data_IF_474469360132
#
_entry.id   IF_474469360132
#
_cell.length_a   1.000
_cell.length_b   1.000
_cell.length_c   1.000
_cell.angle_alpha   90.00
_cell.angle_beta   90.00
_cell.angle_gamma   90.00
#
_symmetry.space_group_name_H-M   'P 1'
#
loop_
_entity.id
_entity.type
_entity.pdbx_description
1 polymer ?
#
# COMPACT_ATOMS: atom_id res chain seq x y z
N UNK A 1 24.59 30.36 43.13
CA UNK A 1 23.27 29.75 43.40
C UNK A 1 22.48 30.92 42.34
N UNK A 2 22.18 30.51 41.40
CA UNK A 2 21.33 31.44 40.54
C UNK A 2 19.97 31.21 40.74
N UNK A 3 19.18 32.57 41.11
CA UNK A 3 17.81 32.59 41.59
C UNK A 3 16.69 32.36 41.05
N UNK A 4 15.74 31.16 40.39
CA UNK A 4 14.60 30.66 39.52
C UNK A 4 14.02 32.00 39.13
N UNK A 5 14.51 32.32 37.72
CA UNK A 5 13.77 33.82 36.97
C UNK A 5 13.19 34.81 37.87
N UNK A 6 13.85 34.97 38.41
CA UNK A 6 14.50 36.41 39.26
C UNK A 6 13.13 37.16 39.48
N UNK A 7 12.59 37.87 38.55
CA UNK A 7 11.40 38.85 38.41
C UNK A 7 10.59 38.04 38.04
N UNK A 8 10.56 36.96 37.73
CA UNK A 8 9.39 35.96 36.95
C UNK A 8 9.39 35.37 35.78
N UNK A 9 8.91 34.48 35.04
CA UNK A 9 8.67 34.32 33.89
C UNK A 9 7.71 35.54 33.20
N UNK A 10 7.40 35.96 31.97
CA UNK A 10 6.52 36.68 31.19
C UNK A 10 5.40 35.84 31.22
N UNK A 11 4.32 36.17 30.70
CA UNK A 11 2.93 35.69 30.55
C UNK A 11 2.80 34.82 29.61
N UNK A 12 2.81 33.55 30.17
CA UNK A 12 3.10 32.17 28.63
C UNK A 12 3.99 31.66 28.75
N UNK A 13 4.87 31.73 29.87
CA UNK A 13 6.57 30.98 29.81
C UNK A 13 6.15 30.67 31.19
N UNK A 14 7.15 29.42 31.33
CA UNK A 14 7.45 28.93 32.27
C UNK A 14 9.28 28.95 32.79
N UNK A 15 9.48 29.10 33.89
CA UNK A 15 10.66 28.78 34.58
C UNK A 15 11.02 27.23 34.40
N UNK A 16 12.01 27.20 33.88
CA UNK A 16 13.08 25.88 33.81
C UNK A 16 15.01 26.23 34.03
N UNK A 17 15.06 25.25 34.71
CA UNK A 17 16.17 24.97 34.42
C UNK A 17 17.16 24.80 33.38
N UNK A 18 17.83 25.42 33.47
CA UNK A 18 18.86 25.62 31.66
C UNK A 18 20.83 25.67 31.75
N UNK A 19 20.96 26.23 30.71
CA UNK A 19 22.33 26.72 30.42
C UNK A 19 22.33 27.81 29.96
N UNK A 20 23.15 29.22 30.34
CA UNK A 20 23.02 30.15 29.74
C UNK A 20 24.47 29.99 28.93
N UNK A 21 24.45 31.15 28.13
CA UNK A 21 25.23 31.33 27.28
C UNK A 21 26.92 31.21 27.09
N UNK A 22 27.60 30.97 28.14
CA UNK A 22 29.11 30.54 28.86
C UNK A 22 28.87 29.15 29.06
N UNK A 23 27.61 28.09 29.03
CA UNK A 23 27.78 27.06 30.02
C UNK A 23 27.64 26.94 31.00
N UNK A 24 27.44 27.91 31.83
CA UNK A 24 27.27 28.05 33.27
C UNK A 24 25.08 27.46 33.67
N UNK A 25 25.05 27.06 34.58
CA UNK A 25 23.52 26.45 35.45
C UNK A 25 23.12 27.79 35.19
N UNK A 26 21.63 27.84 34.59
CA UNK A 26 20.74 29.36 34.94
C UNK A 26 19.52 28.83 34.94
N UNK A 27 18.39 29.55 34.77
CA UNK A 27 17.10 29.51 34.44
C UNK A 27 16.39 30.22 33.47
N UNK A 28 15.49 29.84 32.62
CA UNK A 28 15.78 30.28 31.39
C UNK A 28 13.52 30.22 31.49
N UNK A 29 13.27 31.15 30.90
CA UNK A 29 11.82 31.32 30.69
C UNK A 29 11.96 30.59 29.01
N UNK A 30 10.70 29.76 29.41
CA UNK A 30 10.69 29.36 27.72
C UNK A 30 9.09 29.29 27.64
N UNK A 31 8.25 29.40 26.39
CA UNK A 31 7.08 29.48 26.07
C UNK A 31 6.95 27.90 26.39
N UNK A 32 5.35 28.36 27.03
CA UNK A 32 4.60 26.62 27.75
C UNK A 32 4.11 26.02 26.51
N UNK A 33 3.63 26.74 25.51
CA UNK A 33 2.92 26.62 23.89
C UNK A 33 4.08 26.32 23.18
N UNK A 34 5.52 26.29 22.80
CA UNK A 34 6.30 26.08 21.82
C UNK A 34 6.39 24.95 21.04
N UNK A 35 5.58 24.43 21.61
CA UNK A 35 5.22 22.70 20.67
C UNK A 35 3.86 22.79 19.48
N UNK A 36 2.93 23.54 20.57
CA UNK A 36 1.47 23.97 19.99
C UNK A 36 1.37 24.39 18.65
N UNK A 37 0.60 23.25 18.22
CA UNK A 37 0.79 23.55 16.54
C UNK A 37 1.47 22.80 15.50
N UNK A 38 2.52 22.51 16.41
CA UNK A 38 3.43 21.73 15.83
C UNK A 38 3.19 20.74 15.32
N UNK A 39 3.74 20.28 13.88
CA UNK A 39 3.20 19.33 13.08
C UNK A 39 4.18 17.86 13.88
N UNK A 40 3.05 16.67 13.87
CA UNK A 40 3.50 15.73 14.98
C UNK A 40 2.84 13.94 14.05
N UNK A 41 3.77 12.99 14.14
CA UNK A 41 3.36 11.95 14.28
C UNK A 41 2.90 10.94 14.89
N UNK A 42 3.16 11.30 16.64
CA UNK A 42 2.40 10.84 17.86
C UNK A 42 3.16 11.48 18.64
N UNK A 43 2.15 11.40 19.91
CA UNK A 43 1.89 12.20 21.14
C UNK A 43 3.43 12.71 21.62
N UNK A 44 4.82 11.75 21.78
CA UNK A 44 5.82 11.92 21.97
C UNK A 44 6.75 12.99 20.72
N UNK A 45 5.85 13.59 20.18
CA UNK A 45 6.42 14.65 19.37
C UNK A 45 6.07 15.86 19.74
N UNK A 46 4.56 15.96 20.53
CA UNK A 46 4.37 16.82 21.37
C UNK A 46 4.80 17.00 22.88
N UNK A 47 5.90 16.73 23.06
CA UNK A 47 5.79 16.60 24.92
C UNK A 47 7.76 17.29 24.42
N UNK A 48 7.35 18.69 25.67
CA UNK A 48 8.84 19.57 25.35
C UNK A 48 9.76 18.76 26.54
N UNK A 49 10.95 18.40 26.08
CA UNK A 49 11.89 17.85 26.88
C UNK A 49 12.54 18.66 28.31
N UNK A 50 12.05 19.91 28.37
CA UNK A 50 12.39 20.47 29.34
C UNK A 50 10.82 21.02 30.09
N UNK A 51 9.91 20.73 29.60
CA UNK A 51 8.77 20.41 30.25
C UNK A 51 8.29 18.99 30.73
N UNK A 52 8.01 17.72 30.83
CA UNK A 52 7.71 16.55 30.68
C UNK A 52 6.85 16.60 31.06
N UNK A 53 6.10 17.30 31.99
CA UNK A 53 5.00 17.57 32.72
C UNK A 53 3.53 17.81 31.79
N UNK A 54 4.03 18.33 30.48
CA UNK A 54 3.33 19.34 29.99
C UNK A 54 2.43 18.71 29.10
N UNK A 55 1.65 17.87 29.07
CA UNK A 55 0.23 16.90 28.68
C UNK A 55 -0.35 17.67 27.24
N UNK A 56 0.47 17.06 26.20
CA UNK A 56 0.21 17.39 25.01
C UNK A 56 0.10 16.39 23.86
N UNK A 57 -0.97 16.18 22.79
CA UNK A 57 -1.31 15.28 22.23
C UNK A 57 -1.19 15.67 20.85
N UNK A 58 -0.90 14.78 19.98
CA UNK A 58 -0.88 14.34 18.32
C UNK A 58 -2.64 14.41 17.97
N UNK A 59 -3.13 15.58 17.47
CA UNK A 59 -4.35 15.42 17.44
C UNK A 59 -4.60 15.43 15.59
N UNK A 60 -5.37 14.51 15.13
CA UNK A 60 -5.26 14.38 13.56
C UNK A 60 -6.14 15.11 13.42
N UNK A 61 -6.25 15.99 12.12
CA UNK A 61 -7.19 17.22 11.27
C UNK A 61 -8.05 16.30 10.73
N UNK A 62 -9.21 16.65 10.85
CA UNK A 62 -10.39 15.85 9.88
C UNK A 62 -10.29 16.38 8.34
N UNK A 63 -10.08 17.26 8.04
CA UNK A 63 -10.06 17.85 6.76
C UNK A 63 -8.76 17.22 5.96
N UNK A 64 -7.70 15.90 6.50
CA UNK A 64 -6.64 15.69 6.50
C UNK A 64 -5.53 16.78 6.29
N UNK A 65 -5.27 17.30 6.30
CA UNK A 65 -3.99 18.65 6.86
C UNK A 65 -3.42 18.31 7.12
N UNK A 66 -3.85 16.97 8.04
CA UNK A 66 -2.05 16.39 8.68
C UNK A 66 -2.86 16.52 10.64
N UNK A 67 -1.60 15.84 11.20
CA UNK A 67 -1.42 15.91 12.60
C UNK A 67 -0.76 17.16 13.60
N UNK A 68 -1.36 17.70 14.60
CA UNK A 68 -0.53 18.66 14.61
C UNK A 68 -0.91 18.64 16.56
N UNK A 69 0.43 19.37 17.34
CA UNK A 69 0.07 19.35 18.98
C UNK A 69 -0.53 20.36 19.45
N UNK A 70 -1.54 19.43 20.32
CA UNK A 70 -2.61 20.43 20.53
C UNK A 70 -2.06 20.02 22.37
N UNK A 71 -2.72 21.12 23.49
CA UNK A 71 -1.74 21.06 24.60
C UNK A 71 -3.51 20.88 25.21
N UNK A 72 -3.39 20.34 26.75
CA UNK A 72 -4.27 20.40 27.06
C UNK A 72 -5.11 21.67 28.29
N UNK A 73 -6.32 21.75 28.19
CA UNK A 73 -6.65 22.82 28.67
C UNK A 73 -8.00 22.61 29.64
N UNK A 74 -7.80 23.64 30.62
CA UNK A 74 -9.19 23.39 31.71
C UNK A 74 -9.88 24.87 31.31
N UNK A 75 -9.81 25.70 30.89
CA UNK A 75 -10.07 27.28 30.46
C UNK A 75 -9.29 28.17 29.68
N UNK A 76 -10.09 28.74 28.49
CA UNK A 76 -9.78 29.43 27.47
C UNK A 76 -8.38 29.91 28.11
N UNK A 77 -8.16 30.31 29.09
CA UNK A 77 -7.32 31.11 29.38
C UNK A 77 -5.66 30.41 29.35
N UNK A 78 -5.74 29.28 29.18
CA UNK A 78 -5.09 27.77 28.91
C UNK A 78 -4.16 27.87 28.23
N UNK A 79 -4.53 28.66 26.92
CA UNK A 79 -4.44 28.49 25.21
C UNK A 79 -3.89 29.60 25.34
N UNK A 80 -2.69 29.41 24.26
CA UNK A 80 -2.17 30.86 23.50
C UNK A 80 -3.13 31.41 22.69
N UNK A 81 -2.80 32.90 22.52
CA UNK A 81 -3.42 34.23 21.57
C UNK A 81 -3.64 33.27 20.50
N UNK A 82 -5.22 33.65 20.09
CA UNK A 82 -5.64 32.77 18.68
C UNK A 82 -6.35 30.99 18.99
N UNK A 83 -6.53 30.98 20.32
CA UNK A 83 -6.70 29.52 20.17
C UNK A 83 -7.82 29.53 21.66
N UNK A 84 -8.33 28.32 21.70
CA UNK A 84 -9.82 27.73 22.43
C UNK A 84 -9.42 26.63 23.03
N UNK A 85 -10.08 26.52 24.51
CA UNK A 85 -10.40 25.59 24.96
C UNK A 85 -11.36 24.53 24.38
N UNK A 86 -11.25 23.83 24.19
CA UNK A 86 -12.16 22.71 23.15
C UNK A 86 -12.33 21.36 23.97
N UNK A 87 -13.84 20.24 24.02
CA UNK A 87 -13.44 19.27 24.43
C UNK A 87 -13.51 18.60 23.25
N UNK A 88 -12.18 17.65 22.94
CA UNK A 88 -12.14 16.56 22.06
C UNK A 88 -11.78 15.07 22.50
N UNK A 89 -12.97 14.28 21.75
CA UNK A 89 -13.33 13.01 22.66
C UNK A 89 -13.63 13.07 24.08
N UNK A 90 -12.41 12.47 25.39
CA UNK A 90 -12.27 12.51 26.14
C UNK A 90 -11.73 13.84 26.98
N UNK A 91 -10.98 14.26 26.59
CA UNK A 91 -9.71 15.70 26.55
C UNK A 91 -10.38 16.78 26.40
N UNK A 92 -10.17 17.64 26.93
CA UNK A 92 -10.11 19.39 26.68
C UNK A 92 -8.79 19.75 26.05
N UNK A 93 -9.14 20.40 25.16
CA UNK A 93 -7.15 20.84 24.32
C UNK A 93 -7.19 21.82 23.66
N UNK A 94 -6.60 22.86 23.95
CA UNK A 94 -6.73 23.80 22.62
C UNK A 94 -6.59 23.82 21.79
N UNK A 95 -7.22 24.57 20.49
CA UNK A 95 -7.90 24.79 19.48
C UNK A 95 -7.39 25.52 18.40
N UNK A 96 -6.76 26.17 17.14
CA UNK A 96 -7.04 27.34 17.16
C UNK A 96 -8.48 27.79 16.61
N UNK A 97 -8.13 29.31 16.64
CA UNK A 97 -10.19 30.05 16.40
C UNK A 97 -10.14 30.11 14.80
N UNK A 98 -9.14 30.18 14.12
CA UNK A 98 -9.57 29.55 12.49
C UNK A 98 -9.27 28.39 12.26
N UNK A 99 -8.87 27.43 13.05
CA UNK A 99 -9.60 25.59 12.76
C UNK A 99 -8.30 25.53 11.82
N UNK A 100 -6.82 26.32 11.55
CA UNK A 100 -5.66 26.17 10.86
C UNK A 100 -4.41 26.14 11.93
N UNK A 101 -3.60 25.35 11.57
CA UNK A 101 -1.90 25.42 12.21
C UNK A 101 -1.12 26.02 11.02
N UNK A 102 -0.21 26.95 11.69
CA UNK A 102 0.48 27.54 10.97
C UNK A 102 1.84 27.39 11.38
N UNK A 103 3.05 27.06 10.62
CA UNK A 103 4.38 26.60 10.94
C UNK A 103 5.23 27.67 12.11
N UNK A 104 4.89 27.23 13.36
CA UNK A 104 5.99 27.99 14.26
C UNK A 104 7.14 28.26 13.75
N UNK A 105 8.64 29.03 14.00
CA UNK A 105 9.86 28.75 14.25
C UNK A 105 10.58 27.76 14.41
N UNK A 106 9.93 27.25 15.76
CA UNK A 106 10.44 25.96 16.82
C UNK A 106 10.29 24.53 14.98
N UNK A 107 8.52 24.40 14.94
CA UNK A 107 8.23 23.81 13.91
C UNK A 107 9.77 23.68 12.54
N UNK A 108 10.00 24.75 12.08
CA UNK A 108 10.48 25.15 11.15
C UNK A 108 12.22 24.69 11.31
N UNK A 109 12.16 25.39 12.47
CA UNK A 109 13.68 24.71 12.89
C UNK A 109 14.09 23.43 13.16
N UNK A 110 13.46 22.27 13.63
CA UNK A 110 13.06 21.25 13.81
C UNK A 110 12.57 20.51 12.48
N UNK A 111 12.17 20.77 11.25
CA UNK A 111 11.73 20.01 10.22
C UNK A 111 10.35 19.18 10.27
N UNK A 112 9.81 19.75 11.50
CA UNK A 112 8.64 18.97 12.11
C UNK A 112 7.66 18.70 10.89
N UNK A 113 7.61 17.26 10.50
CA UNK A 113 6.31 16.37 9.67
C UNK A 113 4.82 16.00 10.54
N UNK A 114 4.37 15.93 9.66
CA UNK A 114 3.02 15.23 9.75
C UNK A 114 2.66 14.22 8.43
N UNK A 115 1.87 13.15 8.71
CA UNK A 115 1.41 12.68 7.86
C UNK A 115 -0.08 13.38 6.94
N UNK A 116 0.49 12.75 5.57
CA UNK A 116 -0.42 13.77 4.77
C UNK A 116 -0.93 12.18 4.21
N UNK A 117 -2.05 12.39 2.76
CA UNK A 117 -2.52 11.40 2.00
C UNK A 117 -3.06 11.62 0.85
N UNK A 118 -2.84 11.15 -0.35
CA UNK A 118 -2.80 11.50 -1.45
C UNK A 118 -4.32 10.26 -2.20
N UNK A 119 -5.14 10.34 -2.56
CA UNK A 119 -6.69 9.93 -2.74
C UNK A 119 -6.79 10.08 -3.62
N UNK A 120 -7.00 9.00 -4.76
CA UNK A 120 -7.94 8.96 -6.05
C UNK A 120 -8.89 8.03 -6.19
N UNK A 121 -9.59 7.54 -7.13
CA UNK A 121 -10.44 6.09 -7.53
C UNK A 121 -9.21 4.91 -7.63
N UNK A 122 -8.34 4.74 -7.43
CA UNK A 122 -7.46 3.27 -8.00
C UNK A 122 -6.83 3.39 -6.24
N UNK A 123 -6.69 4.27 -4.88
CA UNK A 123 -6.17 4.11 -4.17
C UNK A 123 -6.10 4.85 -2.92
N UNK A 124 -5.13 5.39 -1.95
CA UNK A 124 -4.63 6.31 -0.90
C UNK A 124 -3.05 6.25 -0.26
N UNK A 125 -2.32 6.82 -0.78
CA UNK A 125 -1.29 6.88 -0.63
C UNK A 125 -0.42 7.54 0.51
N UNK A 126 0.31 7.38 1.45
CA UNK A 126 0.16 8.02 2.34
C UNK A 126 1.95 8.42 2.67
N UNK A 127 2.06 10.24 2.87
CA UNK A 127 3.67 10.60 2.56
C UNK A 127 3.77 11.58 3.82
N UNK A 128 4.52 12.54 3.61
CA UNK A 128 4.92 13.09 4.67
C UNK A 128 4.63 14.68 4.38
N UNK A 129 3.98 15.73 5.12
CA UNK A 129 4.61 17.40 4.83
C UNK A 129 5.25 17.68 5.89
N UNK A 130 6.37 18.46 5.51
CA UNK A 130 7.35 19.47 6.22
C UNK A 130 6.90 20.50 6.58
N UNK A 131 7.46 21.36 7.93
CA UNK A 131 6.98 22.64 7.84
C UNK A 131 8.19 23.65 7.33
N UNK A 132 8.14 24.75 6.52
CA UNK A 132 9.20 25.67 5.85
C UNK A 132 8.83 26.80 6.29
N UNK A 133 9.64 28.10 6.16
CA UNK A 133 9.36 29.25 6.23
C UNK A 133 7.96 29.72 5.32
N UNK A 134 7.63 28.96 4.30
CA UNK A 134 6.63 29.16 3.12
C UNK A 134 5.19 28.54 3.63
N UNK A 135 5.45 27.49 4.47
CA UNK A 135 4.11 26.59 5.51
C UNK A 135 4.82 25.38 5.42
N UNK A 136 3.57 24.79 5.25
CA UNK A 136 3.57 23.10 4.83
C UNK A 136 4.00 22.91 3.54
N UNK A 137 5.05 22.05 3.40
CA UNK A 137 5.10 21.52 1.79
C UNK A 137 4.05 20.69 1.56
N UNK A 138 3.93 20.42 0.11
CA UNK A 138 2.65 19.82 -0.51
C UNK A 138 3.14 18.18 0.05
N UNK A 139 2.37 17.31 0.04
CA UNK A 139 2.03 16.08 0.27
C UNK A 139 3.41 15.11 -0.85
N UNK A 140 4.22 14.48 -0.35
CA UNK A 140 5.33 13.65 -0.98
C UNK A 140 4.56 12.46 -1.23
N UNK A 141 3.37 12.07 -0.92
CA UNK A 141 2.88 10.83 -0.89
C UNK A 141 3.13 10.67 -2.69
N UNK A 142 2.86 9.24 -3.25
CA UNK A 142 2.93 8.92 -4.35
C UNK A 142 1.46 8.89 -4.82
N UNK A 143 0.84 8.97 -6.06
CA UNK A 143 -0.32 9.17 -6.66
C UNK A 143 -0.53 7.30 -6.66
N UNK A 144 -2.04 7.08 -6.49
CA UNK A 144 -2.49 5.75 -6.95
C UNK A 144 -2.53 5.79 -7.98
N UNK A 145 -1.77 4.79 -8.53
CA UNK A 145 -2.33 3.99 -9.90
C UNK A 145 -2.58 2.75 -10.13
N UNK A 146 -3.23 2.28 -11.35
CA UNK A 146 -3.65 0.92 -11.27
C UNK A 146 -2.62 0.25 -11.32
N UNK A 147 -2.49 -1.16 -10.25
CA UNK A 147 -1.66 -2.49 -10.59
C UNK A 147 -0.52 -2.51 -11.60
N UNK A 148 0.22 -2.54 -11.88
CA UNK A 148 1.53 -2.94 -13.06
C UNK A 148 2.03 -4.05 -12.25
N UNK A 149 2.75 -5.31 -12.85
CA UNK A 149 3.43 -6.24 -12.15
C UNK A 149 5.17 -5.38 -12.31
N UNK A 150 5.34 -4.91 -11.31
CA UNK A 150 6.65 -4.25 -11.38
C UNK A 150 7.34 -4.41 -9.23
N UNK A 151 6.62 -4.94 -8.79
CA UNK A 151 6.65 -5.34 -7.27
C UNK A 151 7.20 -4.07 -5.97
N UNK A 152 5.82 -2.79 -7.10
CA UNK A 152 5.69 -2.14 -6.20
C UNK A 152 3.68 -2.12 -5.54
N UNK A 153 3.51 -1.57 -4.86
CA UNK A 153 1.64 -1.19 -4.10
C UNK A 153 1.12 -0.36 -4.80
N UNK A 154 1.20 -0.04 -6.53
CA UNK A 154 0.89 0.94 -6.92
C UNK A 154 -0.25 2.08 -6.90
N UNK A 155 -1.47 1.27 -5.91
CA UNK A 155 -2.41 1.78 -5.60
C UNK A 155 -2.50 2.25 -3.81
N UNK A 156 -1.63 1.54 -3.00
CA UNK A 156 -1.04 1.81 -1.93
C UNK A 156 -1.88 1.24 -0.88
N UNK A 157 -2.69 -0.07 -1.03
CA UNK A 157 -3.81 -0.66 -0.61
C UNK A 157 -3.28 -1.77 0.71
N UNK A 158 -1.73 -2.02 0.25
CA UNK A 158 -0.78 -3.25 1.23
C UNK A 158 -0.57 -4.34 0.66
N UNK A 159 -0.86 -4.50 -0.58
CA UNK A 159 -0.63 -5.40 -1.41
C UNK A 159 0.30 -5.33 -2.45
N UNK A 160 0.85 -5.78 -3.05
CA UNK A 160 1.87 -6.05 -4.27
C UNK A 160 1.32 -6.95 -5.56
N UNK A 161 0.87 -5.94 -6.37
CA UNK A 161 0.97 -6.53 -7.79
C UNK A 161 -0.67 -7.49 -7.80
N UNK A 162 -1.32 -7.67 -7.24
CA UNK A 162 -2.41 -8.36 -7.26
C UNK A 162 -3.68 -8.43 -8.26
N UNK A 163 -3.85 -7.32 -9.15
CA UNK A 163 -5.06 -6.84 -9.95
C UNK A 163 -4.34 -6.16 -10.83
N UNK A 164 -3.25 -6.67 -11.80
CA UNK A 164 -2.92 -5.72 -13.32
C UNK A 164 -3.76 -6.48 -14.30
N UNK A 165 -3.23 -5.39 -15.54
CA UNK A 165 -3.81 -5.64 -16.52
C UNK A 165 -4.08 -7.19 -17.35
N UNK A 166 -2.82 -7.49 -17.41
CA UNK A 166 -2.34 -8.71 -18.02
C UNK A 166 -2.52 -10.24 -17.46
N UNK A 167 -3.33 -10.35 -15.64
CA UNK A 167 -3.42 -10.92 -14.72
C UNK A 167 -4.24 -12.01 -15.35
N UNK A 168 -4.26 -13.40 -15.58
CA UNK A 168 -4.94 -14.54 -15.88
C UNK A 168 -5.19 -14.58 -17.52
N UNK A 169 -4.29 -13.83 -18.28
CA UNK A 169 -4.39 -13.84 -19.88
C UNK A 169 -3.91 -15.27 -20.14
N UNK A 170 -4.15 -15.43 -20.99
CA UNK A 170 -3.32 -17.18 -21.79
C UNK A 170 -2.42 -16.57 -22.67
N UNK A 171 -1.28 -17.08 -22.51
CA UNK A 171 0.14 -17.27 -22.87
C UNK A 171 0.69 -18.75 -23.06
N UNK A 172 1.51 -18.96 -23.59
CA UNK A 172 2.24 -20.07 -24.50
C UNK A 172 3.80 -20.03 -23.99
N UNK A 173 4.15 -21.48 -23.06
CA UNK A 173 5.27 -20.88 -22.60
C UNK A 173 6.51 -21.35 -23.17
N UNK A 174 7.69 -21.29 -22.43
CA UNK A 174 8.80 -21.76 -23.37
C UNK A 174 8.88 -23.48 -23.86
N UNK A 175 7.77 -24.52 -24.04
CA UNK A 175 8.11 -25.26 -24.00
C UNK A 175 8.10 -25.80 -25.54
N UNK A 176 7.94 -27.23 -26.25
CA UNK A 176 7.79 -27.41 -27.44
C UNK A 176 6.30 -27.80 -27.79
N UNK A 177 5.43 -26.99 -27.57
CA UNK A 177 4.09 -27.58 -28.21
C UNK A 177 3.46 -26.28 -28.59
N UNK A 178 2.29 -25.92 -28.93
CA UNK A 178 2.20 -24.91 -29.67
C UNK A 178 0.65 -24.53 -28.53
N UNK A 179 0.49 -24.95 -27.80
CA UNK A 179 -0.51 -25.06 -27.26
C UNK A 179 -0.75 -23.11 -26.01
N UNK A 180 -1.89 -22.56 -25.98
CA UNK A 180 -2.12 -21.51 -25.32
C UNK A 180 -2.40 -21.53 -24.03
N UNK A 181 -2.38 -22.74 -23.23
CA UNK A 181 -2.68 -23.50 -21.90
C UNK A 181 -1.78 -22.69 -20.66
N UNK A 182 -0.91 -22.10 -21.23
CA UNK A 182 -0.36 -21.16 -19.90
C UNK A 182 -1.24 -19.61 -19.46
N UNK A 183 -1.19 -19.49 -18.26
CA UNK A 183 -1.51 -18.30 -17.83
C UNK A 183 -0.40 -17.29 -17.00
N UNK A 184 -0.98 -15.84 -17.99
CA UNK A 184 0.11 -14.86 -17.48
C UNK A 184 0.40 -14.33 -15.90
N UNK A 185 1.29 -14.27 -15.00
CA UNK A 185 1.28 -14.36 -13.44
C UNK A 185 2.34 -13.06 -13.07
N UNK A 186 2.52 -12.80 -12.28
CA UNK A 186 3.24 -11.51 -11.82
C UNK A 186 4.26 -12.49 -10.37
N UNK A 187 5.50 -12.89 -10.69
CA UNK A 187 6.50 -12.98 -9.48
C UNK A 187 7.29 -11.91 -9.74
N UNK A 188 7.57 -11.80 -8.41
CA UNK A 188 8.79 -10.78 -7.98
C UNK A 188 8.88 -9.45 -9.21
N UNK A 189 7.02 -9.01 -9.47
CA UNK A 189 7.84 -7.78 -10.75
C UNK A 189 7.91 -7.55 -11.42
N UNK A 190 7.77 -9.46 -12.47
CA UNK A 190 8.42 -9.62 -13.44
C UNK A 190 6.85 -10.82 -14.20
N UNK A 191 6.29 -9.92 -15.39
CA UNK A 191 5.33 -10.96 -16.33
C UNK A 191 5.64 -12.35 -16.50
N UNK A 192 5.30 -13.59 -16.02
CA UNK A 192 6.13 -14.68 -16.65
C UNK A 192 4.76 -15.50 -17.02
N UNK A 193 4.57 -16.17 -17.98
CA UNK A 193 4.33 -17.25 -18.23
C UNK A 193 4.01 -18.65 -17.30
N UNK A 194 3.06 -18.92 -16.66
CA UNK A 194 2.76 -20.25 -15.88
C UNK A 194 2.14 -21.03 -16.49
N UNK A 195 2.97 -22.18 -17.29
CA UNK A 195 2.92 -23.40 -17.89
C UNK A 195 2.63 -24.58 -17.63
N UNK A 196 2.24 -25.21 -17.94
CA UNK A 196 2.03 -27.09 -17.08
C UNK A 196 2.14 -27.50 -18.08
N UNK A 197 3.43 -28.14 -18.68
CA UNK A 197 3.73 -28.72 -19.59
C UNK A 197 2.67 -30.23 -19.53
N UNK A 198 1.90 -29.91 -19.50
CA UNK A 198 0.99 -30.98 -19.23
C UNK A 198 0.45 -31.64 -20.99
N UNK A 199 1.09 -31.88 -21.70
CA UNK A 199 0.93 -33.02 -23.21
C UNK A 199 -0.27 -33.75 -23.19
N UNK A 200 -1.61 -33.95 -23.14
CA UNK A 200 -2.44 -34.65 -23.07
C UNK A 200 -2.20 -35.79 -24.40
N UNK A 201 -2.27 -36.80 -24.09
CA UNK A 201 -2.04 -38.00 -24.99
C UNK A 201 -3.27 -37.75 -26.09
N UNK A 202 -3.03 -37.57 -27.26
CA UNK A 202 -4.45 -37.57 -28.35
C UNK A 202 -5.13 -38.33 -28.14
N UNK A 203 -6.21 -37.98 -28.43
CA UNK A 203 -7.88 -38.26 -28.30
C UNK A 203 -8.53 -38.36 -29.57
N UNK A 204 -9.06 -38.53 -30.16
CA UNK A 204 -10.13 -39.15 -31.12
C UNK A 204 -11.37 -38.41 -30.78
N UNK A 205 -11.14 -36.96 -31.04
CA UNK A 205 -12.55 -35.56 -30.96
C UNK A 205 -12.16 -34.34 -31.66
N UNK A 206 -10.94 -34.62 -32.58
CA UNK A 206 -11.00 -33.74 -33.80
C UNK A 206 -10.22 -32.12 -32.88
N UNK A 207 -9.57 -32.49 -32.00
CA UNK A 207 -8.67 -31.69 -31.40
C UNK A 207 -7.51 -31.75 -30.92
N UNK A 208 -6.22 -31.59 -31.46
CA UNK A 208 -4.69 -31.38 -31.53
C UNK A 208 -4.65 -31.13 -30.02
N UNK A 209 -4.90 -32.34 -28.91
CA UNK A 209 -4.62 -32.41 -27.59
C UNK A 209 -3.28 -32.33 -27.25
N UNK A 210 -2.30 -32.89 -27.85
CA UNK A 210 -1.23 -32.87 -27.70
C UNK A 210 0.11 -31.50 -28.19
N UNK A 211 -0.77 -30.82 -29.04
CA UNK A 211 -0.44 -29.61 -29.28
C UNK A 211 0.76 -29.42 -30.30
N UNK A 212 1.24 -30.45 -30.97
CA UNK A 212 1.96 -31.12 -32.10
C UNK A 212 1.55 -31.15 -33.04
N UNK A 213 0.29 -30.38 -33.62
CA UNK A 213 -0.08 -29.25 -34.87
C UNK A 213 -0.71 -30.42 -35.53
N UNK A 214 -1.37 -31.25 -35.31
CA UNK A 214 -1.79 -32.42 -35.89
C UNK A 214 -2.65 -33.17 -35.21
N UNK A 215 -4.05 -32.71 -35.73
CA UNK A 215 -5.57 -33.31 -34.81
C UNK A 215 -5.52 -34.69 -34.72
N UNK A 216 -5.98 -35.31 -33.68
CA UNK A 216 -6.04 -36.91 -33.86
C UNK A 216 -5.12 -37.79 -34.29
N UNK A 217 -3.93 -37.17 -34.26
CA UNK A 217 -2.35 -37.73 -34.50
C UNK A 217 -1.82 -38.96 -33.46
N UNK A 218 -0.80 -39.77 -33.81
CA UNK A 218 -0.18 -41.27 -32.81
C UNK A 218 -1.40 -41.69 -31.87
N UNK A 219 -2.73 -42.31 -32.19
CA UNK A 219 -3.73 -42.48 -31.42
C UNK A 219 -3.51 -43.80 -30.93
N UNK A 220 -3.78 -43.97 -29.82
CA UNK A 220 -3.85 -45.72 -29.51
C UNK A 220 -5.00 -46.04 -30.28
N UNK A 221 -4.45 -47.56 -30.59
CA UNK A 221 -5.44 -48.22 -31.49
C UNK A 221 -6.62 -48.48 -30.79
N UNK A 222 -7.84 -48.55 -30.92
CA UNK A 222 -9.14 -48.94 -30.27
C UNK A 222 -9.55 -50.78 -31.33
N UNK A 223 -9.77 -51.22 -30.60
CA UNK A 223 -10.39 -52.90 -31.10
C UNK A 223 -11.40 -52.89 -31.69
N UNK A 224 -12.13 -52.93 -32.88
CA UNK A 224 -13.29 -53.44 -33.64
C UNK A 224 -13.98 -53.97 -32.73
N UNK A 225 -15.57 -54.09 -33.50
CA UNK A 225 -16.12 -54.63 -32.20
C UNK A 225 -16.07 -55.88 -32.67
N UNK A 226 -15.88 -56.35 -33.96
CA UNK A 226 -16.17 -57.98 -34.75
C UNK A 226 -14.85 -58.47 -34.66
N UNK A 227 -14.28 -59.43 -33.71
CA UNK A 227 -13.16 -59.94 -33.67
C UNK A 227 -13.10 -61.22 -34.41
N UNK A 228 -13.18 -61.72 -35.62
CA UNK A 228 -13.43 -63.19 -35.74
C UNK A 228 -13.20 -62.96 -37.36
N UNK A 229 -12.16 -64.41 -37.50
CA UNK A 229 -12.17 -64.82 -38.77
C UNK A 229 -10.90 -63.57 -39.48
N UNK A 230 -11.47 -63.10 -40.33
CA UNK A 230 -10.90 -62.12 -40.90
C UNK A 230 -10.76 -60.46 -40.58
N UNK A 231 -11.73 -60.19 -39.61
CA UNK A 231 -11.50 -59.27 -38.32
C UNK A 231 -11.22 -59.38 -37.27
N UNK A 232 -10.14 -60.19 -37.28
CA UNK A 232 -9.36 -60.16 -36.26
C UNK A 232 -8.04 -59.75 -36.25
N UNK A 233 -8.14 -58.74 -35.31
CA UNK A 233 -7.21 -57.55 -35.19
C UNK A 233 -7.72 -56.46 -36.03
N UNK A 234 -9.05 -55.85 -36.20
CA UNK A 234 -9.37 -54.84 -36.80
C UNK A 234 -9.99 -54.07 -35.49
N UNK A 235 -9.47 -52.41 -36.46
CA UNK A 235 -9.14 -51.38 -35.57
C UNK A 235 -10.12 -50.44 -35.86
N UNK A 236 -11.08 -49.90 -35.10
CA UNK A 236 -11.45 -48.39 -35.14
C UNK A 236 -11.11 -47.18 -36.23
N UNK A 237 -11.70 -46.58 -36.76
CA UNK A 237 -11.32 -45.24 -37.21
C UNK A 237 -11.78 -44.06 -37.05
N UNK A 238 -10.79 -43.43 -36.79
CA UNK A 238 -11.22 -42.08 -36.02
C UNK A 238 -11.17 -40.63 -37.06
N UNK A 239 -12.34 -40.23 -36.94
CA UNK A 239 -13.48 -39.49 -38.13
C UNK A 239 -13.57 -38.26 -37.53
N UNK A 240 -12.34 -37.87 -36.12
CA UNK A 240 -11.95 -36.53 -35.42
C UNK A 240 -13.17 -36.13 -34.70
N UNK A 241 -14.07 -35.32 -34.31
CA UNK A 241 -14.89 -34.74 -34.22
C UNK A 241 -16.19 -35.34 -33.74
N UNK A 242 -16.74 -36.34 -34.94
CA UNK A 242 -17.27 -37.72 -34.89
C UNK A 242 -17.26 -38.99 -33.94
N UNK A 243 -15.98 -38.84 -34.00
CA UNK A 243 -15.39 -40.12 -32.78
C UNK A 243 -14.80 -41.70 -33.63
N UNK A 244 -14.86 -42.26 -32.28
CA UNK A 244 -14.29 -43.49 -32.99
C UNK A 244 -15.37 -44.42 -33.96
N UNK A 245 -15.69 -44.94 -35.24
CA UNK A 245 -16.21 -45.72 -36.18
C UNK A 245 -15.54 -46.94 -35.97
N UNK A 246 -16.85 -47.99 -36.55
CA UNK A 246 -16.41 -49.22 -37.19
C UNK A 246 -15.88 -49.42 -38.49
N UNK A 247 -14.67 -50.01 -38.58
CA UNK A 247 -14.17 -50.42 -40.22
C UNK A 247 -15.58 -50.98 -40.71
N UNK A 248 -15.47 -51.07 -42.24
CA UNK A 248 -16.42 -51.39 -43.43
C UNK A 248 -15.74 -52.91 -43.21
N UNK A 249 -16.56 -53.49 -42.65
CA UNK A 249 -16.27 -55.37 -42.62
C UNK A 249 -16.41 -55.96 -44.31
N UNK A 250 -16.86 -55.32 -44.84
CA UNK A 250 -17.02 -55.68 -45.97
C UNK A 250 -15.83 -55.77 -47.28
N UNK A 251 -14.90 -54.79 -46.61
CA UNK A 251 -13.76 -54.40 -47.68
C UNK A 251 -12.17 -55.07 -46.65
N UNK A 252 -12.50 -55.47 -45.53
CA UNK A 252 -11.23 -56.39 -44.97
C UNK A 252 -10.97 -57.99 -45.24
N UNK A 253 -9.90 -58.29 -46.25
CA UNK A 253 -9.54 -59.28 -46.51
C UNK A 253 -8.48 -60.18 -46.03
#
# INVERSE_FOLDING_TARGET
>A
DAEPCGDGCPAGTSCVPGIDENGDPSFLCIDVHNRYCAPCLEDSDCIDPLQPDAKSICLTQEDGSGSFCATDCTTHNDCPDGAYCSITGERAVCLPEDGSCECSEWAIENEAVTQCSITNTHGSCLGLRACTEDGLTDCDAAIPEVEVCNAVDDNCDGSVDEVYPEAGQGCDGEDADMCTDGVLTCEQGVIICMDDDASVAEACNGLDDDCDGTEDNNLEAVMADLQFGVCLDAEKICLGADGWTEPDYALIE
#
